data_IF_456834059885
#
_entry.id   IF_456834059885
#
_cell.length_a   1.000
_cell.length_b   1.000
_cell.length_c   1.000
_cell.angle_alpha   90.00
_cell.angle_beta   90.00
_cell.angle_gamma   90.00
#
_symmetry.space_group_name_H-M   'P 1'
#
loop_
_entity.id
_entity.type
_entity.pdbx_description
1 polymer ?
#
# COMPACT_ATOMS: atom_id res chain seq x y z
N UNK A 1 -4.55 -15.20 14.66
CA UNK A 1 -4.89 -15.62 12.71
C UNK A 1 -5.12 -17.60 12.84
N UNK A 2 -4.33 -17.93 13.39
CA UNK A 2 -4.26 -19.35 13.60
C UNK A 2 -5.63 -19.92 14.33
N UNK A 3 -6.21 -19.27 15.22
CA UNK A 3 -7.22 -19.22 15.59
C UNK A 3 -8.17 -19.12 14.91
N UNK A 4 -8.33 -18.20 13.97
CA UNK A 4 -9.70 -17.67 13.17
C UNK A 4 -9.50 -18.78 11.88
N UNK A 5 -8.60 -19.11 11.38
CA UNK A 5 -8.34 -20.12 10.73
C UNK A 5 -9.07 -21.56 10.62
N UNK A 6 -9.07 -21.80 11.91
CA UNK A 6 -9.51 -23.29 12.48
C UNK A 6 -11.27 -23.56 12.72
N UNK A 7 -11.94 -21.87 12.50
CA UNK A 7 -13.29 -21.66 12.65
C UNK A 7 -14.03 -22.52 11.81
N UNK A 8 -14.93 -23.20 11.61
CA UNK A 8 -15.87 -23.68 10.28
C UNK A 8 -16.15 -22.33 9.80
N UNK A 9 -16.44 -21.40 10.32
CA UNK A 9 -17.41 -20.08 9.89
C UNK A 9 -16.22 -19.56 8.91
N UNK A 10 -17.04 -19.42 7.62
CA UNK A 10 -16.42 -18.79 6.44
C UNK A 10 -16.04 -17.05 6.79
N UNK A 11 -16.99 -16.72 7.46
CA UNK A 11 -16.68 -15.24 7.42
C UNK A 11 -15.08 -14.93 8.83
N UNK A 12 -14.56 -15.85 9.57
CA UNK A 12 -13.85 -15.50 10.31
C UNK A 12 -12.00 -15.80 9.17
N UNK A 13 -12.42 -17.14 9.06
CA UNK A 13 -11.53 -17.67 7.40
C UNK A 13 -11.57 -15.83 6.89
N UNK A 14 -12.47 -15.20 6.22
CA UNK A 14 -11.62 -14.12 5.83
C UNK A 14 -11.09 -13.12 6.16
N UNK A 15 -11.78 -12.87 7.41
CA UNK A 15 -11.40 -11.75 8.23
C UNK A 15 -9.73 -12.33 8.84
N UNK A 16 -9.55 -13.57 9.34
CA UNK A 16 -8.17 -14.15 9.59
C UNK A 16 -7.12 -14.05 8.76
N UNK A 17 -7.38 -13.82 7.37
CA UNK A 17 -6.38 -13.59 6.40
C UNK A 17 -6.38 -12.26 6.10
N UNK A 18 -7.18 -11.44 6.12
CA UNK A 18 -7.18 -9.85 6.27
C UNK A 18 -6.09 -9.70 7.45
N UNK A 19 -6.75 -9.87 8.24
CA UNK A 19 -5.84 -9.40 9.38
C UNK A 19 -4.13 -9.89 9.45
N UNK A 20 -3.99 -10.92 9.17
CA UNK A 20 -3.07 -11.37 8.67
C UNK A 20 -1.96 -10.33 7.40
N UNK A 21 -2.68 -9.80 6.34
CA UNK A 21 -1.85 -8.89 5.53
C UNK A 21 -1.89 -7.64 5.71
N UNK A 22 -2.58 -7.07 6.62
CA UNK A 22 -2.87 -5.80 7.30
C UNK A 22 -1.48 -5.97 8.33
N UNK A 23 -1.61 -6.80 9.16
CA UNK A 23 -0.20 -7.00 9.49
C UNK A 23 1.15 -6.77 8.95
N UNK A 24 1.04 -7.56 7.65
CA UNK A 24 2.25 -7.17 6.61
C UNK A 24 2.65 -6.33 6.19
N UNK A 25 1.60 -5.21 6.18
CA UNK A 25 1.61 -4.06 5.91
C UNK A 25 2.30 -3.18 6.78
N UNK A 26 1.64 -3.21 8.20
CA UNK A 26 2.35 -2.33 9.31
C UNK A 26 3.77 -2.93 9.33
N UNK A 27 4.02 -3.69 9.13
CA UNK A 27 5.28 -4.33 9.21
C UNK A 27 6.36 -3.76 8.29
N UNK A 28 5.86 -3.87 6.80
CA UNK A 28 6.40 -2.77 5.94
C UNK A 28 5.99 -0.96 6.09
N UNK A 29 5.60 -0.28 6.75
CA UNK A 29 5.17 0.77 6.95
C UNK A 29 6.19 1.49 8.20
N UNK A 30 5.97 0.42 9.41
CA UNK A 30 7.52 0.55 10.34
C UNK A 30 8.91 0.54 9.66
N UNK A 31 8.97 -0.18 8.55
CA UNK A 31 10.41 0.03 7.94
C UNK A 31 10.60 0.56 7.32
N UNK A 32 9.35 1.56 6.60
CA UNK A 32 9.18 3.02 5.59
C UNK A 32 9.94 4.29 6.57
N UNK A 33 9.05 3.80 8.16
CA UNK A 33 8.79 5.12 8.90
C UNK A 33 10.35 4.75 9.27
N UNK A 34 10.98 3.44 9.46
CA UNK A 34 12.47 3.92 10.35
C UNK A 34 13.17 4.42 9.68
N UNK A 35 13.29 4.53 7.89
CA UNK A 35 13.90 4.83 6.78
C UNK A 35 14.00 6.37 6.97
N UNK A 36 12.60 6.95 6.96
CA UNK A 36 12.41 8.18 6.98
C UNK A 36 12.91 9.05 7.74
N UNK A 37 12.22 8.55 9.29
CA UNK A 37 13.02 9.27 10.80
C UNK A 37 14.63 9.76 10.52
N UNK A 38 15.27 8.91 9.79
CA UNK A 38 16.52 9.32 9.68
C UNK A 38 16.74 10.24 8.45
N UNK A 39 16.27 10.25 7.69
CA UNK A 39 16.20 10.88 6.61
C UNK A 39 15.63 12.35 7.04
N UNK A 40 14.95 12.22 7.64
CA UNK A 40 14.60 14.15 8.18
C UNK A 40 15.45 14.62 9.19
N UNK A 41 16.10 13.94 10.07
CA UNK A 41 17.48 14.28 11.02
C UNK A 41 18.23 14.78 10.46
N UNK A 42 19.13 14.63 8.90
CA UNK A 42 20.31 15.23 8.76
C UNK A 42 20.19 16.36 8.35
N UNK A 43 20.73 17.06 8.93
CA UNK A 43 20.19 19.09 8.74
C UNK A 43 20.98 19.39 7.65
N UNK A 44 19.78 20.17 6.66
CA UNK A 44 20.27 20.64 5.44
C UNK A 44 21.48 21.49 5.15
N UNK A 45 21.87 22.27 6.31
CA UNK A 45 23.25 23.12 6.04
C UNK A 45 24.72 22.32 6.48
N UNK A 46 24.51 21.35 6.42
CA UNK A 46 26.15 20.41 5.89
C UNK A 46 26.60 20.14 5.10
N UNK A 47 27.31 20.71 4.44
CA UNK A 47 28.08 19.86 3.30
C UNK A 47 28.96 19.34 4.10
N UNK A 48 29.28 19.66 4.79
CA UNK A 48 30.54 19.06 5.85
C UNK A 48 29.82 18.04 6.67
N UNK A 49 28.78 17.73 6.81
CA UNK A 49 28.48 16.68 7.56
C UNK A 49 28.21 15.20 7.14
N UNK A 50 28.25 15.24 5.87
CA UNK A 50 28.51 14.01 5.04
C UNK A 50 29.48 12.98 5.45
N UNK A 51 30.62 13.52 6.06
CA UNK A 51 31.76 12.88 6.87
C UNK A 51 31.41 12.54 8.04
N UNK A 52 30.45 13.45 8.69
CA UNK A 52 30.45 12.74 10.53
C UNK A 52 29.08 11.77 10.57
N UNK A 53 27.97 12.34 9.69
CA UNK A 53 26.94 11.60 9.33
C UNK A 53 27.11 9.71 9.31
N UNK A 54 28.04 9.77 8.12
CA UNK A 54 28.38 8.32 8.00
C UNK A 54 29.29 7.57 9.38
N UNK A 55 30.01 8.71 9.96
CA UNK A 55 30.19 7.63 11.26
C UNK A 55 29.10 7.51 12.66
N UNK A 56 27.70 8.00 12.66
CA UNK A 56 27.23 7.61 13.58
C UNK A 56 25.71 7.37 12.49
N UNK A 57 25.72 7.18 11.29
CA UNK A 57 24.75 6.87 10.17
C UNK A 57 24.43 4.70 10.22
N UNK A 58 22.89 5.05 10.21
CA UNK A 58 22.68 3.86 9.69
C UNK A 58 23.40 2.99 8.61
N UNK A 59 24.13 2.13 9.33
CA UNK A 59 24.94 1.49 8.31
C UNK A 59 24.05 0.70 7.27
N UNK A 60 24.91 1.02 5.78
CA UNK A 60 24.31 0.42 4.74
C UNK A 60 24.12 -0.82 4.65
N UNK A 61 24.38 -1.59 5.84
CA UNK A 61 23.95 -3.08 6.36
C UNK A 61 22.48 -2.68 6.85
N UNK A 62 21.97 -2.05 7.78
CA UNK A 62 20.37 -1.60 8.26
C UNK A 62 19.66 -1.47 7.12
N UNK A 63 20.53 -0.50 5.94
CA UNK A 63 19.10 -0.24 4.98
C UNK A 63 18.75 -1.71 4.22
N UNK A 64 20.12 -1.78 3.95
CA UNK A 64 19.83 -3.38 3.06
C UNK A 64 18.76 -4.03 3.70
N UNK A 65 18.63 -3.99 4.80
CA UNK A 65 18.43 -5.44 5.73
C UNK A 65 16.99 -4.50 5.80
N UNK A 66 16.51 -3.34 6.09
CA UNK A 66 14.95 -3.22 6.01
C UNK A 66 14.41 -3.23 4.22
N UNK A 67 15.27 -3.06 3.60
CA UNK A 67 14.86 -3.11 2.07
C UNK A 67 14.61 -4.23 1.93
N UNK A 68 15.41 -5.46 2.23
CA UNK A 68 14.95 -7.13 2.44
C UNK A 68 14.04 -7.58 3.09
N UNK A 69 13.66 -6.90 4.19
CA UNK A 69 12.15 -7.19 5.37
C UNK A 69 11.47 -6.82 4.15
N UNK A 70 11.28 -5.57 3.59
CA UNK A 70 10.22 -5.08 3.16
C UNK A 70 9.66 -6.05 2.09
N UNK A 71 10.68 -6.54 1.02
CA UNK A 71 10.51 -7.24 0.03
C UNK A 71 9.98 -8.35 0.76
N UNK A 72 10.47 -9.32 1.46
CA UNK A 72 10.47 -10.37 2.16
C UNK A 72 9.06 -10.69 2.11
N UNK A 73 8.26 -9.07 2.95
CA UNK A 73 7.14 -9.25 3.13
C UNK A 73 5.65 -9.40 2.35
N UNK A 74 6.62 -8.63 1.04
CA UNK A 74 6.18 -8.44 -0.44
C UNK A 74 5.87 -9.84 -0.99
N UNK A 75 7.00 -10.89 -0.85
CA UNK A 75 6.60 -12.11 -1.70
C UNK A 75 5.89 -12.67 -0.73
N UNK A 76 5.77 -12.94 0.44
CA UNK A 76 5.34 -13.45 1.49
C UNK A 76 3.54 -13.13 0.83
N UNK A 77 3.04 -12.06 1.32
CA UNK A 77 1.61 -11.57 1.04
C UNK A 77 1.61 -11.73 -0.46
N UNK A 78 2.50 -12.19 -1.64
CA UNK A 78 2.13 -12.44 -3.02
C UNK A 78 1.73 -13.84 -3.41
N UNK A 79 2.76 -14.57 -2.54
CA UNK A 79 2.80 -15.90 -2.56
C UNK A 79 1.15 -16.76 -1.61
N UNK A 80 0.99 -15.97 -0.82
CA UNK A 80 -0.33 -16.31 0.11
C UNK A 80 -1.13 -16.06 -0.83
N UNK A 81 -1.63 -14.55 -1.42
CA UNK A 81 -2.65 -14.50 -2.18
C UNK A 81 -2.60 -15.81 -3.46
N UNK A 82 -1.76 -16.00 -4.05
CA UNK A 82 -1.90 -16.88 -5.01
C UNK A 82 -2.21 -18.22 -4.87
N UNK A 83 -2.00 -18.45 -3.01
CA UNK A 83 -2.33 -20.14 -2.87
C UNK A 83 -3.87 -19.68 -2.47
N UNK A 84 -4.17 -18.78 -2.13
CA UNK A 84 -5.46 -18.56 -1.62
C UNK A 84 -6.50 -18.54 -3.39
N UNK A 85 -6.39 -17.83 -4.08
CA UNK A 85 -6.88 -17.43 -5.76
C UNK A 85 -6.52 -18.97 -5.95
N UNK A 86 -5.71 -19.64 -6.08
CA UNK A 86 -5.83 -21.14 -6.45
C UNK A 86 -6.82 -22.38 -6.17
N UNK A 87 -6.99 -21.79 -4.86
CA UNK A 87 -8.40 -22.63 -4.10
C UNK A 87 -9.59 -21.91 -4.27
N UNK A 88 -10.10 -21.40 -4.79
CA UNK A 88 -10.72 -20.14 -5.38
C UNK A 88 -12.38 -21.33 -5.33
N UNK A 89 -11.81 -22.26 -6.63
CA UNK A 89 -12.82 -22.97 -6.78
C UNK A 89 -13.19 -23.92 -5.53
N UNK A 90 -12.86 -24.22 -4.65
CA UNK A 90 -13.24 -24.57 -2.88
C UNK A 90 -14.29 -24.24 -2.38
N UNK A 91 -14.19 -22.65 -2.61
CA UNK A 91 -15.22 -21.74 -1.73
C UNK A 91 -15.20 -20.21 -2.10
N UNK A 92 -16.25 -19.45 -2.67
CA UNK A 92 -16.10 -17.95 -2.72
C UNK A 92 -15.49 -17.01 -1.77
N UNK A 93 -15.20 -17.41 -0.30
CA UNK A 93 -14.10 -17.17 0.71
C UNK A 93 -13.44 -16.89 0.30
N UNK A 94 -12.23 -18.09 -0.18
CA UNK A 94 -10.84 -17.99 -1.02
C UNK A 94 -10.88 -16.76 -2.31
N UNK A 95 -11.48 -17.07 -2.76
CA UNK A 95 -11.79 -15.82 -3.72
C UNK A 95 -11.26 -14.71 -3.10
N UNK A 96 -12.53 -14.13 -2.54
CA UNK A 96 -12.37 -12.78 -1.81
C UNK A 96 -11.24 -12.57 -0.73
N UNK A 97 -11.02 -13.61 -0.19
CA UNK A 97 -9.31 -13.28 0.87
C UNK A 97 -8.11 -13.38 -0.26
N UNK A 98 -8.02 -13.94 -1.03
CA UNK A 98 -6.97 -13.84 -2.30
C UNK A 98 -6.93 -12.64 -2.99
N UNK A 99 -8.23 -12.52 -3.69
CA UNK A 99 -8.22 -10.91 -3.97
C UNK A 99 -7.95 -9.60 -3.28
N UNK A 100 -8.08 -9.50 -1.59
CA UNK A 100 -7.84 -8.33 -0.69
C UNK A 100 -6.08 -9.27 -0.66
N UNK A 101 -5.71 -9.99 -0.58
CA UNK A 101 -4.00 -9.99 0.10
C UNK A 101 -3.89 -9.73 -0.89
N UNK A 102 -3.83 -10.01 -2.80
CA UNK A 102 -3.22 -9.29 -3.63
C UNK A 102 -3.27 -7.85 -3.84
N UNK A 103 -4.20 -7.26 -3.00
CA UNK A 103 -4.24 -5.88 -3.23
C UNK A 103 -3.26 -4.85 -1.79
N UNK A 104 -3.42 -5.87 -1.01
CA UNK A 104 -2.60 -5.73 0.65
C UNK A 104 -0.82 -6.07 -0.19
N UNK A 105 -0.60 -7.42 -1.44
CA UNK A 105 0.50 -6.88 -1.67
C UNK A 105 0.89 -5.94 -2.83
N UNK A 106 -0.22 -5.40 -3.61
CA UNK A 106 0.37 -4.44 -4.25
C UNK A 106 0.96 -3.43 -3.60
N UNK A 107 0.32 -2.84 -2.49
CA UNK A 107 0.73 -2.03 -1.40
C UNK A 107 2.37 -2.33 -0.81
N UNK A 108 2.38 -3.64 -0.24
CA UNK A 108 3.95 -4.10 -0.08
C UNK A 108 4.88 -3.70 -0.76
N UNK A 109 4.43 -4.29 -2.32
CA UNK A 109 5.36 -3.92 -3.48
C UNK A 109 5.24 -1.87 -3.40
N UNK A 110 4.34 -1.07 -3.35
CA UNK A 110 4.71 0.09 -3.50
C UNK A 110 5.46 0.42 -2.30
N UNK A 111 5.85 -0.04 -1.17
CA UNK A 111 6.43 0.43 0.31
C UNK A 111 7.93 -0.20 -0.17
N UNK A 112 8.21 -0.65 -0.59
CA UNK A 112 9.77 -1.29 -1.16
C UNK A 112 9.89 -0.25 -2.19
N UNK A 113 9.37 0.46 -3.06
CA UNK A 113 9.43 1.68 -3.63
C UNK A 113 10.04 2.45 -3.34
N UNK A 114 9.09 3.55 -1.95
CA UNK A 114 9.28 3.86 -1.03
C UNK A 114 10.57 3.94 -0.17
N UNK A 115 11.08 2.50 0.31
CA UNK A 115 11.63 2.42 1.06
C UNK A 115 13.25 2.58 0.20
N UNK A 116 13.32 1.88 -1.16
CA UNK A 116 14.37 1.90 -1.34
C UNK A 116 14.79 3.20 -2.16
N UNK A 117 13.55 3.87 -2.16
CA UNK A 117 14.10 5.69 -2.81
C UNK A 117 14.44 6.55 -1.55
N UNK A 118 14.15 6.45 -0.39
CA UNK A 118 14.52 6.57 0.69
C UNK A 118 15.79 6.60 0.87
N UNK A 119 16.44 5.25 1.02
CA UNK A 119 17.62 4.57 1.22
C UNK A 119 18.71 4.82 -0.04
N UNK A 120 18.41 4.75 -1.13
CA UNK A 120 19.27 5.34 -2.25
C UNK A 120 19.72 6.64 -2.21
N UNK A 121 18.68 7.51 -1.65
CA UNK A 121 18.68 9.11 -1.82
C UNK A 121 19.92 9.49 -0.52
N UNK A 122 19.66 8.56 0.88
CA UNK A 122 20.82 8.70 2.07
C UNK A 122 22.07 8.31 1.65
N UNK A 123 22.07 7.76 0.96
CA UNK A 123 23.49 6.96 0.09
C UNK A 123 23.94 8.06 -1.31
N UNK A 124 23.59 9.30 -2.06
CA UNK A 124 23.39 9.91 -3.07
C UNK A 124 23.54 9.04 -3.76
N UNK A 125 23.18 8.17 -4.06
CA UNK A 125 23.12 7.08 -5.39
C UNK A 125 22.07 6.75 -5.98
N UNK A 126 21.12 7.86 -5.86
CA UNK A 126 19.37 8.32 -6.44
C UNK A 126 19.97 8.72 -7.72
N UNK A 127 19.61 7.84 -8.27
CA UNK A 127 20.12 7.94 -10.42
C UNK A 127 18.58 8.78 -10.67
N UNK A 128 18.96 9.09 -12.34
CA UNK A 128 17.52 9.38 -13.24
C UNK A 128 16.63 8.00 -13.09
N UNK A 129 17.40 7.09 -13.63
CA UNK A 129 16.54 5.67 -13.89
C UNK A 129 15.65 5.72 -12.62
N UNK A 130 16.68 5.65 -11.52
CA UNK A 130 15.29 5.22 -9.95
C UNK A 130 14.23 6.33 -10.22
N UNK A 131 15.00 7.61 -10.35
CA UNK A 131 14.09 8.70 -10.35
C UNK A 131 12.29 8.21 -11.12
N UNK A 132 12.74 7.87 -12.33
CA UNK A 132 11.55 7.21 -13.64
C UNK A 132 10.55 6.12 -12.77
N UNK A 133 11.45 5.19 -12.64
CA UNK A 133 11.17 4.12 -12.71
C UNK A 133 10.51 3.61 -11.14
N UNK A 134 10.62 4.57 -9.84
CA UNK A 134 10.20 4.03 -8.59
C UNK A 134 8.55 4.17 -8.94
N UNK A 135 8.37 5.44 -9.36
CA UNK A 135 7.21 6.20 -9.15
C UNK A 135 6.47 5.38 -9.92
N UNK A 136 6.61 4.97 -11.58
CA UNK A 136 6.02 4.14 -12.12
C UNK A 136 5.75 2.70 -11.54
N UNK A 137 6.73 2.27 -10.92
CA UNK A 137 6.03 1.00 -10.32
C UNK A 137 4.60 0.90 -9.16
N UNK A 138 4.47 2.12 -8.55
CA UNK A 138 3.77 2.06 -8.10
C UNK A 138 2.20 2.26 -8.04
N UNK A 139 2.58 3.59 -9.67
CA UNK A 139 1.24 3.64 -10.44
C UNK A 139 0.60 2.48 -11.18
N UNK A 140 1.53 1.80 -11.25
CA UNK A 140 1.49 0.47 -12.24
C UNK A 140 0.49 -0.33 -10.92
N UNK A 141 1.34 -0.30 -9.82
CA UNK A 141 0.88 -1.57 -8.66
C UNK A 141 -0.53 -0.67 -8.40
N UNK A 142 -1.02 0.54 -8.47
CA UNK A 142 -2.02 0.88 -7.65
C UNK A 142 -2.77 0.46 -8.84
N UNK A 143 -2.95 0.93 -10.43
CA UNK A 143 -4.05 0.92 -11.78
C UNK A 143 -4.71 -0.85 -11.81
N UNK A 144 -3.13 -1.40 -11.25
CA UNK A 144 -3.48 -2.87 -11.39
C UNK A 144 -4.37 -3.24 -9.95
N UNK A 145 -4.22 -2.82 -9.39
CA UNK A 145 -5.22 -3.22 -8.18
C UNK A 145 -6.58 -2.51 -7.82
N UNK A 146 -6.87 -1.07 -8.86
CA UNK A 146 -7.81 -0.26 -9.41
C UNK A 146 -8.43 -1.05 -10.23
N UNK A 147 -7.95 -1.37 -11.69
CA UNK A 147 -8.99 -2.06 -12.76
C UNK A 147 -9.70 -3.33 -11.93
N UNK A 148 -8.57 -4.37 -11.61
CA UNK A 148 -8.71 -5.08 -11.25
C UNK A 148 -10.24 -5.67 -10.16
N UNK A 149 -10.32 -4.66 -9.09
CA UNK A 149 -11.61 -4.28 -8.31
C UNK A 149 -12.56 -3.93 -9.06
N UNK A 150 -12.46 -2.96 -10.39
CA UNK A 150 -13.82 -2.67 -11.52
C UNK A 150 -14.01 -4.12 -12.10
N UNK A 151 -12.95 -4.72 -12.80
CA UNK A 151 -13.31 -6.11 -13.56
C UNK A 151 -13.87 -6.88 -12.37
N UNK A 152 -13.71 -6.97 -11.38
CA UNK A 152 -14.47 -7.68 -10.16
C UNK A 152 -15.70 -7.64 -10.04
N UNK A 153 -16.33 -6.23 -10.22
CA UNK A 153 -17.70 -5.46 -9.84
C UNK A 153 -18.44 -5.75 -11.33
N UNK A 154 -17.92 -5.98 -12.45
CA UNK A 154 -18.19 -5.17 -13.36
C UNK A 154 -18.89 -7.00 -14.42
N UNK A 155 -17.80 -7.85 -13.89
CA UNK A 155 -17.75 -9.32 -14.42
C UNK A 155 -18.33 -10.55 -13.81
N UNK A 156 -18.45 -10.12 -12.22
CA UNK A 156 -19.06 -11.34 -11.29
C UNK A 156 -20.09 -10.81 -10.73
N UNK A 157 -21.32 -11.01 -11.28
CA UNK A 157 -22.77 -10.67 -10.48
C UNK A 157 -22.63 -11.13 -8.80
N UNK A 158 -23.32 -10.27 -8.27
CA UNK A 158 -23.62 -10.51 -6.60
C UNK A 158 -22.63 -9.77 -5.48
N UNK A 159 -23.46 -9.73 -4.34
CA UNK A 159 -23.01 -9.25 -3.09
C UNK A 159 -21.64 -9.30 -2.82
N UNK A 160 -20.80 -10.63 -2.92
CA UNK A 160 -19.31 -11.03 -3.08
C UNK A 160 -18.49 -9.91 -3.93
N UNK A 161 -18.93 -9.80 -4.50
CA UNK A 161 -18.11 -9.65 -6.22
C UNK A 161 -18.58 -7.95 -5.97
N UNK A 162 -18.99 -7.51 -5.44
CA UNK A 162 -19.13 -5.99 -5.16
C UNK A 162 -18.53 -5.18 -4.02
N UNK A 163 -18.65 -6.52 -2.79
CA UNK A 163 -17.60 -6.29 -1.57
C UNK A 163 -16.08 -6.55 -1.91
N UNK A 164 -15.74 -7.34 -2.60
CA UNK A 164 -14.69 -7.46 -2.88
C UNK A 164 -14.15 -6.98 -3.65
N UNK A 165 -15.14 -6.09 -5.16
CA UNK A 165 -14.05 -5.15 -5.93
C UNK A 165 -13.75 -4.10 -5.40
N UNK A 166 -15.12 -2.96 -4.52
CA UNK A 166 -15.14 -1.79 -3.83
C UNK A 166 -13.54 -1.62 -3.15
N UNK A 167 -13.33 -2.78 -1.96
CA UNK A 167 -11.94 -2.92 -1.15
C UNK A 167 -11.19 -2.97 -2.01
N UNK A 168 -10.78 -3.63 -3.32
CA UNK A 168 -9.63 -3.39 -4.27
C UNK A 168 -9.43 -2.20 -4.97
N UNK A 169 -10.42 -1.62 -5.16
CA UNK A 169 -10.35 0.01 -5.95
C UNK A 169 -9.68 0.86 -4.34
N UNK A 170 -10.80 0.54 -3.34
CA UNK A 170 -9.97 1.35 -2.06
C UNK A 170 -8.32 1.03 -1.99
N UNK A 171 -8.15 -0.28 -1.88
CA UNK A 171 -6.28 -0.55 -1.53
C UNK A 171 -5.37 0.21 -2.86
N UNK A 172 -6.28 0.10 -4.19
CA UNK A 172 -5.47 0.65 -5.66
C UNK A 172 -5.56 2.54 -4.75
N UNK A 173 -6.19 3.16 -4.88
CA UNK A 173 -6.00 4.27 -4.24
C UNK A 173 -5.19 4.64 -2.99
N UNK A 174 -5.03 3.59 -2.02
CA UNK A 174 -3.66 3.98 -1.31
C UNK A 174 -2.47 3.65 -1.63
N UNK A 175 -2.71 2.77 -2.73
CA UNK A 175 -0.95 2.69 -3.64
C UNK A 175 -1.10 3.97 -4.47
N UNK A 176 -2.21 4.76 -4.98
CA UNK A 176 -2.05 6.08 -5.48
C UNK A 176 -1.13 7.19 -4.70
N UNK A 177 -1.82 6.94 -3.33
CA UNK A 177 -1.52 8.05 -2.42
C UNK A 177 0.49 7.70 -2.24
N UNK A 178 0.57 6.69 -1.70
CA UNK A 178 2.28 6.13 -1.53
C UNK A 178 2.86 6.51 -2.87
N UNK A 179 2.28 6.37 -4.33
CA UNK A 179 2.87 6.92 -5.26
C UNK A 179 3.15 8.62 -5.25
N UNK A 180 2.81 9.54 -4.65
CA UNK A 180 2.77 10.61 -4.32
C UNK A 180 3.72 11.01 -3.28
N UNK A 181 3.93 10.53 -2.36
CA UNK A 181 5.07 10.50 -1.67
C UNK A 181 6.81 9.95 -2.75
N UNK A 182 6.19 9.20 -3.14
CA UNK A 182 7.84 8.51 -4.09
C UNK A 182 7.90 9.75 -4.89
N UNK A 183 7.11 10.19 -5.70
CA UNK A 183 7.02 11.10 -7.04
C UNK A 183 7.63 12.64 -6.01
N UNK A 184 7.28 13.01 -4.93
CA UNK A 184 7.70 14.11 -3.88
C UNK A 184 9.23 14.13 -3.86
N UNK A 185 9.37 12.88 -3.38
CA UNK A 185 11.01 12.18 -2.71
C UNK A 185 11.77 12.83 -3.87
N UNK A 186 10.98 12.35 -5.35
CA UNK A 186 12.16 12.23 -6.50
C UNK A 186 12.44 13.66 -6.87
N UNK A 187 11.39 14.49 -6.59
CA UNK A 187 11.06 15.95 -7.21
C UNK A 187 11.58 16.74 -6.34
N UNK A 188 11.85 16.76 -5.10
CA UNK A 188 12.98 17.68 -3.96
C UNK A 188 14.40 17.40 -4.39
N UNK A 189 14.76 15.94 -4.71
CA UNK A 189 15.93 16.16 -4.95
C UNK A 189 16.22 16.80 -6.12
N UNK A 190 15.44 17.09 -7.06
CA UNK A 190 15.58 18.46 -7.92
C UNK A 190 15.87 19.59 -7.88
N UNK A 191 15.21 20.18 -6.68
CA UNK A 191 14.76 21.48 -6.17
C UNK A 191 13.74 22.25 -6.84
N UNK A 192 12.81 21.58 -7.44
CA UNK A 192 11.89 22.01 -8.42
C UNK A 192 10.72 22.10 -7.22
N UNK A 193 10.67 23.67 -6.77
CA UNK A 193 9.64 23.34 -4.96
C UNK A 193 8.51 23.96 -5.87
N UNK A 194 8.17 24.29 -7.15
CA UNK A 194 6.84 24.73 -7.90
C UNK A 194 6.09 23.75 -8.10
N UNK A 195 6.09 22.70 -8.41
CA UNK A 195 5.69 21.28 -8.24
C UNK A 195 5.05 20.99 -7.17
N UNK A 196 5.92 20.61 -6.03
CA UNK A 196 5.93 20.09 -4.55
C UNK A 196 5.10 20.62 -4.41
N UNK A 197 4.81 21.91 -4.52
CA UNK A 197 3.56 22.39 -3.90
C UNK A 197 1.79 21.94 -3.92
N UNK A 198 1.85 21.22 -5.02
CA UNK A 198 0.37 20.58 -5.60
C UNK A 198 0.76 18.77 -5.73
N UNK A 199 2.12 18.17 -5.20
CA UNK A 199 1.46 17.36 -5.28
C UNK A 199 1.03 16.37 -3.73
N UNK A 200 1.06 17.19 -2.10
CA UNK A 200 0.25 17.20 -1.46
C UNK A 200 -1.51 16.93 -1.17
N UNK A 201 -2.08 17.61 -2.82
CA UNK A 201 -3.52 17.25 -3.42
C UNK A 201 -3.76 15.98 -3.56
N UNK A 202 -2.96 14.69 -4.07
CA UNK A 202 -3.21 13.45 -4.49
C UNK A 202 -3.35 12.92 -3.44
N UNK A 203 -2.99 12.51 -2.28
CA UNK A 203 -2.98 12.07 -1.28
C UNK A 203 -4.80 12.65 -0.57
N UNK A 204 -5.04 13.91 -0.71
CA UNK A 204 -6.23 14.22 0.03
C UNK A 204 -7.57 14.08 -0.94
N UNK A 205 -6.84 14.35 -2.53
CA UNK A 205 -8.04 13.51 -3.49
C UNK A 205 -8.34 11.78 -3.72
N UNK A 206 -7.64 11.29 -3.12
CA UNK A 206 -7.43 9.91 -3.03
C UNK A 206 -8.25 9.22 -1.81
N UNK A 207 -8.12 10.29 -1.06
CA UNK A 207 -8.51 10.24 0.72
C UNK A 207 -10.37 10.29 0.45
N UNK A 208 -10.54 12.00 -0.66
CA UNK A 208 -11.68 12.17 -0.39
C UNK A 208 -12.85 11.26 -1.28
N UNK A 209 -11.83 10.31 -2.40
CA UNK A 209 -12.80 9.68 -3.73
C UNK A 209 -12.69 8.16 -2.26
N UNK A 210 -11.92 7.84 -1.99
CA UNK A 210 -12.62 6.86 -1.00
C UNK A 210 -13.89 7.08 0.27
N UNK A 211 -13.87 8.40 0.87
CA UNK A 211 -15.41 8.96 1.79
C UNK A 211 -16.25 8.84 0.71
N UNK A 212 -16.09 9.21 -0.54
CA UNK A 212 -17.29 9.61 -1.59
C UNK A 212 -17.53 7.94 -1.79
N UNK A 213 -17.08 7.65 -2.04
CA UNK A 213 -17.61 6.04 -2.31
C UNK A 213 -18.04 4.96 -1.28
N UNK A 214 -17.30 5.33 0.22
CA UNK A 214 -17.48 4.88 1.10
C UNK A 214 -19.40 5.80 1.26
N UNK A 215 -19.62 7.01 1.15
CA UNK A 215 -21.00 7.45 1.26
C UNK A 215 -21.43 7.12 0.43
N UNK A 216 -20.95 7.46 -1.16
CA UNK A 216 -22.73 6.04 -1.94
C UNK A 216 -22.86 4.81 -1.56
N UNK A 217 -21.62 3.81 -0.89
CA UNK A 217 -22.17 2.58 -0.67
C UNK A 217 -22.91 2.80 0.45
N UNK A 218 -22.81 3.57 1.72
CA UNK A 218 -23.76 3.49 2.48
C UNK A 218 -25.26 3.97 2.08
N UNK A 219 -25.60 4.85 1.21
CA UNK A 219 -26.71 5.20 0.82
C UNK A 219 -27.46 4.32 0.24
N UNK A 220 -26.89 3.50 -0.93
CA UNK A 220 -27.37 2.63 -1.58
C UNK A 220 -27.43 1.07 -0.87
N UNK A 221 -26.80 0.57 -0.14
CA UNK A 221 -26.56 -0.14 0.73
C UNK A 221 -27.76 -0.49 1.61
N UNK A 222 -28.65 0.51 2.53
CA UNK A 222 -29.42 1.13 3.60
C UNK A 222 -28.51 -0.39 4.57
N UNK A 223 -29.05 -1.13 5.47
CA UNK A 223 -28.46 -1.87 5.80
C UNK A 223 -28.46 -3.03 5.47
N UNK A 224 -28.43 -3.41 4.20
CA UNK A 224 -27.69 -4.87 3.46
C UNK A 224 -25.85 -4.71 3.72
N UNK A 225 -26.03 -6.23 4.66
CA UNK A 225 -24.75 -6.03 5.20
C UNK A 225 -23.68 -5.96 3.83
N UNK A 226 -23.68 -6.66 2.42
CA UNK A 226 -22.94 -6.71 1.33
C UNK A 226 -22.34 -5.32 1.25
N UNK A 227 -23.24 -3.99 1.52
CA UNK A 227 -22.85 -2.43 0.94
C UNK A 227 -21.77 -1.95 2.52
N UNK A 228 -22.32 -2.89 3.32
CA UNK A 228 -21.76 -1.98 4.98
C UNK A 228 -20.60 -2.42 4.84
N UNK A 229 -19.86 -3.25 4.89
CA UNK A 229 -18.73 -4.20 4.99
C UNK A 229 -17.86 -2.96 4.17
N UNK A 230 -17.64 -3.09 2.87
CA UNK A 230 -16.38 -2.09 1.87
C UNK A 230 -16.81 -1.11 1.96
N UNK A 231 -17.76 -0.54 2.80
CA UNK A 231 -18.08 0.88 3.15
C UNK A 231 -17.16 1.35 3.77
N UNK A 232 -17.36 0.93 5.14
CA UNK A 232 -16.92 1.06 6.14
C UNK A 232 -14.75 0.44 6.33
N UNK A 233 -14.60 -0.22 5.43
CA UNK A 233 -13.33 -0.62 5.09
C UNK A 233 -12.91 0.86 4.25
N UNK A 234 -13.61 1.51 3.25
CA UNK A 234 -12.89 2.38 2.42
C UNK A 234 -12.98 3.35 3.43
N UNK A 235 -14.04 3.79 4.61
CA UNK A 235 -13.68 4.99 5.78
C UNK A 235 -12.12 4.63 6.36
N UNK A 236 -12.16 3.44 6.60
CA UNK A 236 -10.77 3.37 7.12
C UNK A 236 -9.20 3.68 6.13
N UNK A 237 -9.60 2.78 4.90
CA UNK A 237 -8.84 3.08 3.69
C UNK A 237 -8.31 4.79 3.61
N UNK A 238 -9.67 5.74 3.18
CA UNK A 238 -9.63 6.69 3.36
C UNK A 238 -8.61 7.78 4.08
N UNK A 239 -9.24 7.25 5.73
CA UNK A 239 -8.14 7.87 6.47
C UNK A 239 -6.76 7.87 6.51
N UNK A 240 -6.79 6.29 5.97
CA UNK A 240 -4.88 5.85 5.83
C UNK A 240 -4.82 6.92 4.77
N UNK A 241 -5.04 7.14 3.54
CA UNK A 241 -4.43 7.93 2.69
C UNK A 241 -4.27 9.63 3.25
N UNK A 242 -5.07 9.58 4.29
CA UNK A 242 -4.86 11.13 4.67
C UNK A 242 -3.42 11.46 5.43
N UNK A 243 -2.72 9.95 6.47
CA UNK A 243 -2.05 10.15 6.62
C UNK A 243 -0.64 9.85 6.04
#
# INVERSE_FOLDING_TARGET
IWICGFAENSNFIVSGHVVAGVGLIAACVSTAATSSTKFYLIPANSANATNEVNKEGFSVMTQNVLIGLTLLFSLIAWAWAIVLLSRSSEGAYFFVAGTVMGGLACICTSLIALVASIAKQIRNTYGESDRKNWPKLVLVMGTVAFIWGLVVILAMAGNVANTTGFIMMGLGLVCFSISSKVILLARVWKQSFALASRIPLIPVLTALLCLFLAAFLFEEGGYDNAFFVPARVLVGLGAICFC
#
